data_IF_009818060175
#
_entry.id   IF_009818060175
#
_cell.length_a   1.000
_cell.length_b   1.000
_cell.length_c   1.000
_cell.angle_alpha   90.00
_cell.angle_beta   90.00
_cell.angle_gamma   90.00
#
_symmetry.space_group_name_H-M   'P 1'
#
loop_
_entity.id
_entity.type
_entity.pdbx_description
1 polymer ?
#
# COMPACT_ATOMS: atom_id res chain seq x y z
N UNK A 1 10.44 -2.98 -27.05
CA UNK A 1 11.48 -1.90 -26.98
C UNK A 1 11.92 -2.59 -24.80
N UNK A 2 12.87 -2.89 -24.48
CA UNK A 2 12.75 -3.86 -23.42
C UNK A 2 12.61 -3.07 -21.98
N UNK A 3 11.90 -2.72 -21.39
CA UNK A 3 11.48 -1.98 -20.02
C UNK A 3 11.45 -2.58 -19.14
N UNK A 4 12.47 -1.82 -17.88
CA UNK A 4 13.45 -2.69 -16.86
C UNK A 4 13.11 -1.29 -15.45
N UNK A 5 13.01 -1.80 -14.85
CA UNK A 5 13.11 -0.97 -13.32
C UNK A 5 14.14 -1.47 -12.16
N UNK A 6 15.04 -0.30 -12.10
CA UNK A 6 15.95 -0.84 -11.18
C UNK A 6 15.81 0.37 -10.35
N UNK A 7 16.65 0.17 -8.86
CA UNK A 7 16.72 0.52 -7.65
C UNK A 7 17.92 1.63 -7.29
N UNK A 8 18.17 2.46 -7.69
CA UNK A 8 19.20 3.39 -7.45
C UNK A 8 19.17 4.45 -6.39
N UNK A 9 20.44 4.87 -6.12
CA UNK A 9 20.20 5.65 -5.02
C UNK A 9 20.60 7.34 -6.26
N UNK A 10 19.66 7.94 -5.93
CA UNK A 10 19.01 8.87 -6.93
C UNK A 10 19.41 10.30 -5.84
N UNK A 11 20.47 11.43 -6.85
CA UNK A 11 20.46 12.62 -6.07
C UNK A 11 19.24 14.05 -6.79
N UNK A 12 18.42 14.07 -6.24
CA UNK A 12 17.58 15.28 -6.44
C UNK A 12 17.86 16.38 -5.15
N UNK A 13 17.69 17.56 -5.78
CA UNK A 13 17.65 19.00 -4.81
C UNK A 13 18.02 19.15 -3.58
N UNK A 14 19.34 18.88 -4.03
CA UNK A 14 20.54 18.27 -2.73
C UNK A 14 20.40 17.09 -2.04
N UNK A 15 19.66 16.14 -1.80
CA UNK A 15 19.66 14.95 -1.52
C UNK A 15 19.62 13.72 -1.84
N UNK A 16 20.00 12.66 -1.26
CA UNK A 16 20.34 11.50 -1.76
C UNK A 16 19.55 10.29 -0.80
N UNK A 17 18.51 9.92 -2.03
CA UNK A 17 17.38 9.16 -1.86
C UNK A 17 17.09 7.63 -2.60
N UNK A 18 16.90 6.58 -1.90
CA UNK A 18 16.94 5.78 -2.81
C UNK A 18 15.62 5.67 -3.46
N UNK A 19 15.34 5.34 -4.82
CA UNK A 19 14.39 5.26 -5.73
C UNK A 19 14.13 4.49 -6.55
N UNK A 20 12.93 3.80 -7.12
CA UNK A 20 13.29 3.53 -8.32
C UNK A 20 13.00 3.79 -9.66
N UNK A 21 14.13 3.53 -10.62
CA UNK A 21 14.71 3.96 -11.77
C UNK A 21 13.59 3.40 -12.77
N UNK A 22 12.55 4.00 -13.81
CA UNK A 22 12.15 3.00 -15.01
C UNK A 22 12.86 3.35 -15.88
N UNK A 23 13.69 2.49 -16.89
CA UNK A 23 14.37 2.68 -18.10
C UNK A 23 14.06 2.24 -19.26
N UNK A 24 13.47 2.94 -20.18
CA UNK A 24 13.52 2.69 -21.89
C UNK A 24 14.74 2.32 -22.68
N UNK A 25 14.80 1.20 -23.03
CA UNK A 25 15.89 0.98 -23.89
C UNK A 25 17.15 0.98 -23.25
N UNK A 26 17.57 1.25 -22.11
CA UNK A 26 18.57 1.33 -21.06
C UNK A 26 18.82 2.90 -20.77
N UNK A 27 17.91 3.75 -21.02
CA UNK A 27 17.71 5.27 -21.04
C UNK A 27 16.85 6.03 -19.77
N UNK A 28 17.18 6.29 -18.56
CA UNK A 28 16.40 6.66 -17.82
C UNK A 28 15.31 7.78 -17.72
N UNK A 29 14.27 7.54 -17.67
CA UNK A 29 12.89 7.90 -18.05
C UNK A 29 12.54 8.76 -16.83
N UNK A 30 12.23 8.24 -16.10
CA UNK A 30 11.00 8.58 -14.97
C UNK A 30 12.27 7.84 -13.11
N UNK A 31 11.49 8.79 -12.47
CA UNK A 31 11.74 7.69 -10.92
C UNK A 31 10.90 8.22 -10.21
N UNK A 32 10.98 7.49 -8.97
CA UNK A 32 10.15 7.26 -7.95
C UNK A 32 10.68 6.82 -6.65
N UNK A 33 10.74 7.89 -5.46
CA UNK A 33 11.32 8.11 -4.62
C UNK A 33 10.56 6.40 -3.73
N UNK A 34 11.00 6.07 -2.75
CA UNK A 34 10.48 4.94 -2.30
C UNK A 34 9.72 5.10 -1.18
N UNK A 35 8.45 4.64 -0.79
CA UNK A 35 7.67 5.17 0.20
C UNK A 35 6.54 6.69 -0.36
N UNK A 36 7.02 7.06 -1.74
CA UNK A 36 6.31 8.29 -2.20
C UNK A 36 5.18 7.34 -3.15
N UNK A 37 3.85 8.18 -3.70
CA UNK A 37 3.32 8.08 -5.06
C UNK A 37 3.54 8.45 -6.24
N UNK A 38 4.66 9.99 -6.24
CA UNK A 38 5.03 10.61 -7.28
C UNK A 38 5.68 10.25 -8.25
N UNK A 39 6.28 10.13 -9.26
CA UNK A 39 6.80 10.07 -10.55
C UNK A 39 7.60 11.49 -10.55
N UNK A 40 9.26 11.73 -11.04
CA UNK A 40 9.68 12.49 -11.60
C UNK A 40 10.05 12.29 -12.82
N UNK A 41 10.64 12.98 -13.39
CA UNK A 41 11.34 12.94 -14.59
C UNK A 41 12.69 12.57 -14.54
N UNK A 42 13.65 11.44 -14.95
CA UNK A 42 14.82 11.18 -14.81
C UNK A 42 15.88 12.40 -14.79
N UNK A 43 15.69 13.88 -16.05
CA UNK A 43 16.42 14.42 -15.83
C UNK A 43 16.75 15.48 -14.78
N UNK A 44 15.71 15.74 -13.71
CA UNK A 44 15.46 16.34 -12.90
C UNK A 44 16.45 15.48 -11.53
N UNK A 45 17.27 14.65 -12.14
CA UNK A 45 18.23 13.97 -10.97
C UNK A 45 19.00 13.17 -11.38
N UNK A 46 20.08 13.04 -10.82
CA UNK A 46 21.31 12.26 -10.79
C UNK A 46 21.58 10.94 -10.41
N UNK A 47 21.56 10.14 -11.08
CA UNK A 47 21.74 8.31 -10.54
C UNK A 47 23.56 8.34 -10.30
N UNK A 48 23.42 7.92 -8.97
CA UNK A 48 24.85 7.93 -8.18
C UNK A 48 25.41 6.41 -8.36
N UNK A 49 24.70 5.48 -7.77
CA UNK A 49 24.98 3.99 -7.78
C UNK A 49 23.65 3.19 -7.77
N UNK A 50 24.09 2.06 -8.04
CA UNK A 50 22.79 1.00 -8.92
C UNK A 50 22.60 0.32 -7.46
N UNK A 51 21.09 0.45 -6.48
CA UNK A 51 21.39 -0.33 -5.30
C UNK A 51 21.06 -2.16 -5.59
N UNK A 52 21.58 -2.87 -5.24
CA UNK A 52 21.56 -4.39 -4.74
C UNK A 52 19.74 -4.60 -5.05
N UNK A 53 19.56 -5.40 -6.00
CA UNK A 53 18.48 -5.66 -6.46
C UNK A 53 17.46 -6.50 -4.34
N UNK A 54 16.34 -6.12 -4.80
CA UNK A 54 15.92 -6.87 -3.21
C UNK A 54 15.68 -8.33 -3.68
N UNK A 55 15.48 -8.89 -2.79
CA UNK A 55 15.67 -10.31 -2.82
C UNK A 55 14.26 -10.53 -3.15
N UNK A 56 14.00 -11.25 -4.24
CA UNK A 56 13.16 -11.81 -5.00
C UNK A 56 12.11 -12.59 -3.72
N UNK A 57 10.90 -11.75 -3.93
CA UNK A 57 9.39 -12.03 -2.86
C UNK A 57 8.97 -13.16 -3.43
N UNK A 58 9.43 -14.40 -2.36
CA UNK A 58 9.00 -15.38 -2.25
C UNK A 58 7.26 -15.81 -2.35
N UNK A 59 6.64 -14.85 -1.73
CA UNK A 59 5.59 -14.13 -1.85
C UNK A 59 5.37 -13.63 -3.24
N UNK A 60 5.05 -14.73 -4.53
CA UNK A 60 4.46 -14.24 -5.82
C UNK A 60 2.66 -14.06 -5.41
N UNK A 61 1.95 -12.87 -5.43
CA UNK A 61 1.22 -12.80 -5.71
C UNK A 61 0.57 -13.45 -6.99
N UNK A 62 -0.31 -14.90 -6.79
CA UNK A 62 -0.53 -15.20 -8.04
C UNK A 62 -1.59 -13.95 -8.62
N UNK A 63 -1.14 -13.76 -9.61
CA UNK A 63 -1.37 -13.03 -10.53
C UNK A 63 -2.42 -14.28 -11.55
N UNK A 64 -4.14 -15.02 -10.32
CA UNK A 64 -4.48 -15.75 -11.39
C UNK A 64 -5.35 -15.02 -12.56
N UNK A 65 -4.62 -15.63 -13.47
CA UNK A 65 -5.40 -15.61 -14.91
C UNK A 65 -6.94 -16.03 -14.22
N UNK A 66 -8.07 -15.79 -14.20
CA UNK A 66 -9.49 -16.12 -15.13
C UNK A 66 -10.26 -14.98 -14.77
N UNK A 67 -10.82 -14.37 -15.59
CA UNK A 67 -12.24 -13.51 -16.33
C UNK A 67 -13.04 -12.97 -15.12
N UNK A 68 -13.25 -11.85 -14.90
CA UNK A 68 -14.05 -10.91 -14.21
C UNK A 68 -15.32 -12.12 -13.40
N UNK A 69 -15.35 -11.73 -12.36
CA UNK A 69 -16.56 -11.82 -11.54
C UNK A 69 -16.88 -10.56 -10.53
N UNK A 70 -17.48 -10.50 -10.38
CA UNK A 70 -17.08 -8.52 -9.21
C UNK A 70 -17.07 -9.43 -7.97
N UNK A 71 -16.49 -8.51 -7.63
CA UNK A 71 -15.71 -9.06 -6.65
C UNK A 71 -16.96 -8.24 -5.18
N UNK A 72 -17.96 -9.27 -4.67
CA UNK A 72 -18.75 -8.58 -3.89
C UNK A 72 -17.52 -7.81 -2.80
N UNK A 73 -18.23 -6.88 -2.48
CA UNK A 73 -17.68 -5.59 -1.20
C UNK A 73 -17.38 -7.04 -0.27
N UNK A 74 -15.82 -6.81 0.64
CA UNK A 74 -15.88 -7.98 1.94
C UNK A 74 -15.79 -6.59 2.91
N UNK A 75 -17.07 -6.71 3.53
CA UNK A 75 -17.86 -5.89 3.83
C UNK A 75 -17.95 -6.62 5.52
N UNK A 76 -17.26 -7.74 5.14
CA UNK A 76 -17.82 -8.62 6.28
C UNK A 76 -17.04 -8.17 7.96
N UNK A 77 -15.60 -7.35 8.23
CA UNK A 77 -15.46 -6.97 9.08
C UNK A 77 -16.24 -6.20 9.75
N UNK A 78 -16.62 -4.94 9.02
CA UNK A 78 -17.19 -3.66 9.45
C UNK A 78 -18.60 -3.95 10.12
N UNK A 79 -19.22 -4.64 9.56
CA UNK A 79 -20.89 -5.72 9.95
C UNK A 79 -20.52 -6.01 11.39
N UNK A 80 -20.07 -6.50 11.66
CA UNK A 80 -19.52 -7.62 12.78
C UNK A 80 -19.11 -6.54 14.14
N UNK A 81 -17.80 -6.01 13.78
CA UNK A 81 -17.88 -4.64 14.77
C UNK A 81 -18.93 -3.87 14.72
N UNK A 82 -19.58 -3.24 14.15
CA UNK A 82 -21.46 -2.41 14.23
C UNK A 82 -21.69 -3.73 15.04
N UNK A 83 -21.99 -4.95 14.97
CA UNK A 83 -23.03 -5.66 15.79
C UNK A 83 -22.27 -5.53 17.13
N UNK A 84 -21.11 -6.10 17.64
CA UNK A 84 -20.46 -5.78 19.08
C UNK A 84 -20.94 -4.37 19.31
N UNK A 85 -20.73 -3.50 18.84
CA UNK A 85 -20.83 -2.35 19.61
C UNK A 85 -22.39 -1.55 19.70
N UNK A 86 -23.23 -2.20 18.87
CA UNK A 86 -25.20 -1.91 19.28
C UNK A 86 -24.92 -3.01 20.41
N UNK A 87 -24.44 -4.21 20.74
CA UNK A 87 -25.16 -5.20 21.74
C UNK A 87 -24.37 -4.25 23.35
N UNK A 88 -23.31 -4.11 23.22
CA UNK A 88 -22.35 -3.51 23.96
C UNK A 88 -23.00 -1.96 24.53
N UNK A 89 -23.91 -1.44 23.61
CA UNK A 89 -24.48 -0.07 24.13
C UNK A 89 -25.76 -0.73 24.78
N UNK A 90 -26.52 -1.28 24.27
CA UNK A 90 -27.71 -2.66 24.63
C UNK A 90 -27.66 -2.80 26.14
N UNK A 91 -26.09 -3.56 26.49
CA UNK A 91 -26.01 -4.27 27.44
C UNK A 91 -25.95 -2.97 28.78
N UNK A 92 -25.29 -1.98 28.17
CA UNK A 92 -25.11 -0.69 28.89
C UNK A 92 -26.56 -0.02 29.21
N UNK A 93 -27.66 0.26 28.39
CA UNK A 93 -28.86 0.89 28.82
C UNK A 93 -29.97 -0.07 29.63
N UNK A 94 -29.61 -1.34 29.23
CA UNK A 94 -30.33 -2.59 29.69
C UNK A 94 -30.00 -2.70 31.56
N UNK A 95 -28.77 -2.41 31.88
CA UNK A 95 -28.35 -2.55 33.16
C UNK A 95 -28.55 -1.48 33.99
N UNK A 96 -28.69 -0.25 33.78
CA UNK A 96 -28.79 0.92 34.29
C UNK A 96 -30.73 0.70 34.60
N UNK A 97 -31.76 0.33 34.30
CA UNK A 97 -32.55 0.17 34.47
C UNK A 97 -33.58 -1.06 35.22
N UNK A 98 -32.03 -2.24 35.40
CA UNK A 98 -32.26 -3.02 36.06
C UNK A 98 -31.39 -2.91 37.69
N UNK A 99 -30.47 -1.90 37.36
CA UNK A 99 -30.48 -1.41 38.75
C UNK A 99 -31.28 -0.39 39.53
N UNK A 100 -31.87 0.07 38.50
CA UNK A 100 -32.66 0.70 39.16
C UNK A 100 -34.44 0.75 39.70
N UNK A 101 -34.75 -0.44 38.89
CA UNK A 101 -36.37 -0.98 39.63
C UNK A 101 -35.64 -2.81 40.87
N UNK A 102 -33.84 -2.69 41.30
CA UNK A 102 -34.10 -3.32 42.07
C UNK A 102 -33.57 -2.71 43.68
N UNK A 103 -34.31 -1.24 43.42
CA UNK A 103 -34.10 -0.54 44.78
C UNK A 103 -35.26 -0.31 45.61
#
# INVERSE_FOLDING_TARGET
MNERTEYWWVRHDSEIQPAEVGFIGGIPVHFRFIGTAGRVQAEAAELIERLPAPPVSVFKPQASSTVAAPSKPQKSGSLLWFIGILLLILVVQCSGPIFDAIK
#
